data_IF_168176486199
#
_entry.id   IF_168176486199
#
_cell.length_a   1.000
_cell.length_b   1.000
_cell.length_c   1.000
_cell.angle_alpha   90.00
_cell.angle_beta   90.00
_cell.angle_gamma   90.00
#
_symmetry.space_group_name_H-M   'P 1'
#
loop_
_entity.id
_entity.type
_entity.pdbx_description
1 polymer ?
#
# COMPACT_ATOMS: atom_id res chain seq x y z
N UNK A 1 -18.95 -50.98 -23.94
CA UNK A 1 -17.47 -50.42 -24.14
C UNK A 1 -17.65 -49.08 -24.89
N UNK A 2 -17.57 -47.97 -23.97
CA UNK A 2 -17.65 -46.65 -24.31
C UNK A 2 -16.17 -46.59 -24.97
N UNK A 3 -15.84 -45.92 -26.28
CA UNK A 3 -14.69 -45.80 -26.97
C UNK A 3 -14.40 -44.49 -25.85
N UNK A 4 -13.15 -44.09 -25.03
CA UNK A 4 -12.78 -42.55 -24.68
C UNK A 4 -12.19 -42.29 -25.96
N UNK A 5 -12.40 -40.94 -26.55
CA UNK A 5 -12.14 -40.34 -26.82
C UNK A 5 -10.79 -39.59 -26.29
N UNK A 6 -9.86 -40.31 -27.35
CA UNK A 6 -8.63 -39.51 -26.91
C UNK A 6 -8.73 -37.64 -27.26
N UNK A 7 -8.65 -37.38 -26.30
CA UNK A 7 -8.75 -35.69 -26.19
C UNK A 7 -6.83 -35.77 -27.36
N UNK A 8 -7.02 -35.53 -28.26
CA UNK A 8 -5.33 -35.59 -29.16
C UNK A 8 -4.79 -34.56 -28.73
N UNK A 9 -4.90 -33.00 -28.21
CA UNK A 9 -4.30 -31.90 -27.92
C UNK A 9 -4.73 -31.75 -26.28
N UNK A 10 -3.74 -32.34 -25.72
CA UNK A 10 -3.78 -31.88 -24.08
C UNK A 10 -3.03 -30.50 -24.15
N UNK A 11 -3.59 -28.98 -24.37
CA UNK A 11 -3.14 -28.11 -24.12
C UNK A 11 -2.90 -27.58 -22.81
N UNK A 12 -2.76 -28.41 -21.83
CA UNK A 12 -1.81 -28.27 -20.45
C UNK A 12 -0.59 -28.86 -20.58
N UNK A 13 -0.54 -30.13 -21.39
CA UNK A 13 0.29 -31.00 -21.19
C UNK A 13 1.39 -30.25 -21.31
N UNK A 14 3.21 -30.24 -20.75
CA UNK A 14 4.23 -29.49 -20.83
C UNK A 14 5.07 -30.26 -21.85
N UNK A 15 5.87 -29.37 -22.89
CA UNK A 15 6.65 -30.10 -24.02
C UNK A 15 7.22 -31.08 -23.41
N UNK A 16 7.43 -32.59 -24.23
CA UNK A 16 8.34 -33.38 -23.32
C UNK A 16 10.15 -32.83 -24.07
N UNK A 17 10.88 -33.53 -23.28
CA UNK A 17 12.19 -33.27 -22.88
C UNK A 17 12.51 -31.31 -22.68
N UNK A 18 11.67 -30.78 -22.67
CA UNK A 18 12.23 -29.38 -21.70
C UNK A 18 12.20 -29.67 -20.54
N UNK A 19 13.57 -29.28 -19.73
CA UNK A 19 13.20 -28.92 -18.67
C UNK A 19 12.25 -27.51 -17.88
N UNK A 20 11.55 -27.63 -16.85
CA UNK A 20 10.67 -27.08 -16.92
C UNK A 20 10.61 -26.30 -15.20
N UNK A 21 11.01 -25.21 -14.72
CA UNK A 21 11.13 -24.83 -13.89
C UNK A 21 9.73 -24.60 -12.89
N UNK A 22 9.65 -25.50 -11.73
CA UNK A 22 7.94 -25.27 -10.87
C UNK A 22 7.78 -23.47 -10.58
N UNK A 23 6.83 -23.05 -10.51
CA UNK A 23 6.21 -21.74 -9.99
C UNK A 23 6.92 -21.31 -8.84
N UNK A 24 6.83 -22.47 -7.63
CA UNK A 24 7.15 -22.01 -6.57
C UNK A 24 8.64 -21.88 -6.11
N UNK A 25 9.61 -22.70 -7.22
CA UNK A 25 10.83 -22.46 -6.95
C UNK A 25 11.45 -21.23 -7.49
N UNK A 26 10.84 -20.57 -8.82
CA UNK A 26 10.68 -19.37 -9.09
C UNK A 26 10.31 -18.40 -8.43
N UNK A 27 9.42 -18.54 -7.69
CA UNK A 27 9.07 -17.22 -6.62
C UNK A 27 10.05 -17.43 -5.37
N UNK A 28 10.54 -18.48 -4.54
CA UNK A 28 11.69 -18.87 -3.76
C UNK A 28 12.95 -18.11 -4.18
N UNK A 29 13.69 -18.17 -5.58
CA UNK A 29 14.40 -17.75 -5.99
C UNK A 29 14.79 -16.23 -6.11
N UNK A 30 13.40 -15.24 -6.61
CA UNK A 30 13.02 -13.99 -6.62
C UNK A 30 12.79 -13.58 -5.18
N UNK A 31 12.57 -14.39 -4.40
CA UNK A 31 12.23 -13.66 -2.78
C UNK A 31 13.18 -13.77 -2.47
N UNK A 32 14.46 -14.71 -2.18
CA UNK A 32 15.53 -15.06 -1.71
C UNK A 32 17.01 -13.90 -2.75
N UNK A 33 16.69 -13.55 -3.88
CA UNK A 33 17.62 -12.77 -4.57
C UNK A 33 17.14 -11.44 -4.44
N UNK A 34 16.33 -10.88 -4.60
CA UNK A 34 15.71 -9.71 -4.58
C UNK A 34 16.31 -9.06 -3.12
N UNK A 35 16.52 -7.79 -3.10
CA UNK A 35 16.52 -6.89 -2.24
C UNK A 35 16.15 -5.17 -2.20
N UNK A 36 15.73 -4.50 -1.09
CA UNK A 36 14.96 -3.26 -1.24
C UNK A 36 16.69 -2.31 -2.22
N UNK A 37 15.81 -1.38 -3.30
CA UNK A 37 16.11 -0.94 -4.11
C UNK A 37 16.73 0.76 -3.74
N UNK A 38 15.30 0.99 -3.55
CA UNK A 38 15.33 2.75 -3.17
C UNK A 38 15.73 3.06 -2.56
N UNK A 39 15.93 4.50 -2.23
CA UNK A 39 16.47 5.77 -1.23
C UNK A 39 15.36 5.98 -0.60
N UNK A 40 15.69 6.00 1.23
CA UNK A 40 14.45 6.49 1.89
C UNK A 40 14.78 7.91 1.61
N UNK A 41 13.74 8.49 1.88
CA UNK A 41 12.97 10.02 2.11
C UNK A 41 12.33 10.50 3.41
N UNK A 42 12.26 12.00 3.43
CA UNK A 42 11.42 12.23 4.35
C UNK A 42 10.04 13.04 3.56
N UNK A 43 8.62 12.49 4.14
CA UNK A 43 7.76 13.27 3.61
C UNK A 43 6.90 13.75 3.94
N UNK A 44 6.42 14.84 4.00
CA UNK A 44 5.12 15.46 4.67
C UNK A 44 3.82 14.49 4.67
N UNK A 45 3.08 14.21 5.92
CA UNK A 45 2.28 13.55 5.82
C UNK A 45 1.12 13.24 4.84
N UNK A 46 0.88 14.86 4.60
CA UNK A 46 -0.05 15.08 3.85
C UNK A 46 -0.03 14.61 2.47
N UNK A 47 1.45 14.23 1.93
CA UNK A 47 1.99 13.99 0.39
C UNK A 47 2.43 12.42 0.72
N UNK A 48 1.99 11.61 1.69
CA UNK A 48 2.83 10.37 1.82
C UNK A 48 1.87 8.80 1.60
N UNK A 49 0.22 9.39 1.26
CA UNK A 49 -0.23 8.36 0.29
C UNK A 49 0.21 7.58 -0.40
N UNK A 50 0.15 6.27 -0.50
CA UNK A 50 0.68 5.29 -1.47
C UNK A 50 2.16 5.27 -1.13
N UNK A 51 2.99 5.79 -0.68
CA UNK A 51 4.62 5.56 -0.02
C UNK A 51 4.52 4.29 0.84
N UNK A 52 5.75 4.14 1.23
CA UNK A 52 6.10 2.67 2.38
C UNK A 52 6.71 3.14 3.26
N UNK A 53 6.52 3.14 4.45
CA UNK A 53 7.09 3.27 5.49
C UNK A 53 8.73 2.74 5.64
N UNK A 54 9.20 3.48 5.62
CA UNK A 54 11.27 3.01 5.69
C UNK A 54 11.63 2.67 7.12
N UNK A 55 11.41 3.47 7.69
CA UNK A 55 11.64 3.62 9.06
C UNK A 55 10.07 3.66 10.34
N UNK A 56 10.34 2.90 11.28
CA UNK A 56 8.90 2.77 12.33
C UNK A 56 8.91 4.13 12.53
N UNK A 57 7.13 4.05 12.45
CA UNK A 57 7.00 5.67 12.75
C UNK A 57 6.18 5.52 14.08
N UNK A 58 6.25 6.32 14.88
CA UNK A 58 5.58 6.71 16.36
C UNK A 58 5.07 7.86 17.13
N UNK A 59 3.72 7.56 17.89
CA UNK A 59 3.05 8.67 18.13
C UNK A 59 4.12 9.53 19.09
N UNK A 60 4.11 10.97 18.46
CA UNK A 60 4.91 11.81 18.99
C UNK A 60 3.88 12.64 20.49
N UNK A 61 2.35 12.56 20.27
CA UNK A 61 1.51 12.82 21.39
C UNK A 61 0.73 12.07 21.99
N UNK A 62 -0.06 11.93 22.63
CA UNK A 62 -1.41 11.14 22.70
C UNK A 62 -2.59 11.24 21.96
N UNK A 63 -3.23 10.39 21.24
CA UNK A 63 -4.78 10.87 21.01
C UNK A 63 -6.05 10.14 21.66
N UNK A 64 -6.92 10.64 22.36
CA UNK A 64 -7.08 12.20 22.28
C UNK A 64 -5.92 13.15 23.39
N UNK A 65 -5.14 13.81 23.09
CA UNK A 65 -3.57 14.67 23.84
C UNK A 65 -4.14 15.09 25.33
N UNK A 66 -5.61 15.09 25.51
CA UNK A 66 -6.24 15.51 26.96
C UNK A 66 -7.58 14.27 27.26
N UNK A 67 -7.65 14.34 28.44
CA UNK A 67 -9.81 13.61 28.34
C UNK A 67 -10.34 14.82 28.65
N UNK A 68 -10.85 14.18 28.09
CA UNK A 68 -12.43 15.27 27.06
C UNK A 68 -13.65 14.56 27.26
N UNK A 69 -14.88 15.44 27.16
CA UNK A 69 -16.17 14.99 26.98
C UNK A 69 -16.30 14.27 26.08
N UNK A 70 -16.92 13.25 25.75
CA UNK A 70 -17.48 12.54 24.37
C UNK A 70 -19.10 13.11 23.79
N UNK A 71 -19.85 14.18 25.00
CA UNK A 71 -21.01 14.13 24.87
C UNK A 71 -21.56 15.64 24.79
N UNK A 72 -22.25 16.50 24.54
CA UNK A 72 -22.36 17.83 25.60
C UNK A 72 -23.30 16.79 26.15
N UNK A 73 -23.70 17.94 27.27
CA UNK A 73 -23.61 17.38 28.82
C UNK A 73 -23.54 18.29 30.16
N UNK A 74 -23.37 17.62 30.83
CA UNK A 74 -23.29 17.94 32.85
C UNK A 74 -21.91 17.11 33.15
N UNK A 75 -20.55 17.58 33.37
CA UNK A 75 -19.26 17.03 33.84
C UNK A 75 -19.83 16.81 35.31
N UNK A 76 -19.84 15.92 35.75
CA UNK A 76 -20.25 15.95 37.28
C UNK A 76 -18.65 15.60 38.27
N UNK A 77 -18.86 16.51 39.30
CA UNK A 77 -17.68 15.78 40.53
C UNK A 77 -18.73 15.11 41.54
N UNK A 78 -18.64 13.42 41.25
CA UNK A 78 -19.43 12.70 42.38
C UNK A 78 -19.04 11.76 42.36
N UNK A 79 -18.53 11.52 44.01
CA UNK A 79 -18.12 10.23 44.47
C UNK A 79 -19.22 9.25 44.41
N UNK A 80 -19.66 8.95 44.26
CA UNK A 80 -21.52 7.97 44.60
C UNK A 80 -22.46 8.41 43.68
N UNK A 81 -22.73 8.00 42.95
CA UNK A 81 -24.04 8.38 42.55
C UNK A 81 -25.11 7.03 42.67
N UNK A 82 -26.17 8.13 43.03
CA UNK A 82 -27.09 6.69 43.44
C UNK A 82 -28.54 6.96 42.90
N UNK A 83 -29.50 6.42 42.86
CA UNK A 83 -30.73 6.23 41.85
C UNK A 83 -31.40 7.84 41.23
N UNK A 84 -31.08 8.62 42.36
CA UNK A 84 -31.79 10.00 42.23
C UNK A 84 -30.66 10.99 42.90
N UNK A 85 -30.39 11.67 41.33
CA UNK A 85 -28.93 12.64 41.60
C UNK A 85 -29.16 14.30 41.71
N UNK A 86 -28.86 14.85 42.47
CA UNK A 86 -28.82 16.57 42.27
C UNK A 86 -27.16 17.22 42.94
N UNK A 87 -26.98 17.93 41.78
CA UNK A 87 -25.77 18.62 41.80
C UNK A 87 -26.11 20.31 41.68
N UNK A 88 -25.07 20.86 42.20
CA UNK A 88 -25.19 22.31 41.99
C UNK A 88 -24.80 22.31 40.51
N UNK A 89 -24.97 23.44 40.28
CA UNK A 89 -24.55 23.92 38.50
C UNK A 89 -23.94 25.25 38.62
N UNK A 90 -22.54 24.89 38.28
CA UNK A 90 -21.83 26.02 38.21
C UNK A 90 -21.87 27.10 36.88
N UNK A 91 -21.67 28.67 37.20
CA UNK A 91 -22.65 29.13 35.72
C UNK A 91 -21.74 29.33 34.64
N UNK A 92 -20.85 28.37 34.78
CA UNK A 92 -19.67 28.32 33.87
C UNK A 92 -20.00 27.46 33.03
N UNK A 93 -19.63 27.18 31.80
CA UNK A 93 -19.37 26.46 29.94
C UNK A 93 -18.18 25.99 29.93
N UNK A 94 -17.95 24.84 29.81
CA UNK A 94 -16.68 23.70 29.30
C UNK A 94 -16.72 23.79 27.62
N UNK A 95 -15.72 24.42 27.08
CA UNK A 95 -15.95 24.31 25.57
C UNK A 95 -14.50 23.72 25.23
N UNK A 96 -14.59 23.11 23.73
CA UNK A 96 -13.71 22.89 23.57
C UNK A 96 -12.33 23.70 22.88
N UNK A 97 -11.55 23.86 23.08
CA UNK A 97 -10.72 24.72 22.39
C UNK A 97 -10.32 26.33 23.87
N UNK A 98 -10.90 25.89 24.86
CA UNK A 98 -10.50 26.70 25.81
C UNK A 98 -10.44 26.16 26.88
N UNK A 99 -8.86 27.05 27.75
CA UNK A 99 -8.02 26.30 28.43
C UNK A 99 -8.36 27.01 30.14
N UNK A 100 -9.81 26.93 30.32
CA UNK A 100 -9.46 27.30 31.82
C UNK A 100 -10.73 27.12 32.28
N UNK A 101 -10.95 25.82 33.26
CA UNK A 101 -11.75 25.98 34.34
C UNK A 101 -11.55 24.98 35.53
N UNK A 102 -10.92 25.30 36.58
CA UNK A 102 -9.92 25.53 38.31
C UNK A 102 -11.16 23.92 38.29
N UNK A 103 -10.44 23.50 39.36
CA UNK A 103 -11.43 22.38 40.16
C UNK A 103 -12.72 22.89 40.54
N UNK A 104 -13.11 22.13 40.00
CA UNK A 104 -14.79 21.62 40.31
C UNK A 104 -15.00 21.28 41.65
N UNK A 105 -15.81 21.72 42.63
CA UNK A 105 -15.91 21.27 43.83
C UNK A 105 -16.77 19.60 44.02
N UNK A 106 -16.69 19.11 45.37
CA UNK A 106 -17.26 18.28 45.02
C UNK A 106 -18.90 18.06 44.94
N UNK A 107 -19.76 17.41 44.56
CA UNK A 107 -21.50 18.40 44.51
C UNK A 107 -21.73 19.49 43.63
N UNK A 108 -20.20 19.59 42.64
CA UNK A 108 -20.67 20.25 41.70
C UNK A 108 -20.61 19.88 39.95
N UNK A 109 -21.67 20.10 39.27
CA UNK A 109 -21.50 20.45 37.84
C UNK A 109 -21.05 21.24 37.10
N UNK A 110 -20.72 21.06 35.99
CA UNK A 110 -20.60 22.29 35.10
C UNK A 110 -21.03 21.52 33.60
N UNK A 111 -21.65 22.88 32.96
CA UNK A 111 -22.23 22.53 31.70
C UNK A 111 -20.64 22.21 30.60
N UNK A 112 -20.70 21.11 30.22
CA UNK A 112 -19.72 20.67 29.02
C UNK A 112 -20.04 20.33 27.59
N UNK A 113 -19.37 20.98 26.82
CA UNK A 113 -19.63 20.29 25.61
C UNK A 113 -18.63 19.63 24.56
N UNK A 114 -19.23 18.40 24.19
CA UNK A 114 -18.28 17.90 23.60
C UNK A 114 -16.83 18.10 22.86
N UNK A 115 -15.57 17.19 23.15
CA UNK A 115 -14.24 17.75 22.72
C UNK A 115 -13.69 18.63 24.06
N UNK A 116 -14.64 18.93 24.70
CA UNK A 116 -14.07 20.31 25.81
C UNK A 116 -13.23 19.39 26.51
N UNK A 117 -12.29 19.67 27.17
CA UNK A 117 -10.95 19.43 28.13
C UNK A 117 -12.05 19.09 30.00
N UNK A 118 -11.56 17.89 30.19
CA UNK A 118 -12.44 17.48 31.68
C UNK A 118 -11.33 18.64 32.76
N UNK A 119 -12.10 19.33 33.10
CA UNK A 119 -11.82 20.31 34.27
C UNK A 119 -11.39 19.19 35.49
N UNK A 120 -10.34 19.78 36.44
CA UNK A 120 -9.87 18.70 37.61
C UNK A 120 -11.20 18.09 38.77
N UNK A 121 -11.80 17.39 38.91
CA UNK A 121 -12.74 16.65 39.60
C UNK A 121 -13.96 16.14 38.71
N UNK A 122 -14.27 16.27 37.69
CA UNK A 122 -15.11 15.62 36.93
C UNK A 122 -14.63 14.46 36.63
N UNK A 123 -15.76 13.52 36.67
CA UNK A 123 -15.23 12.18 36.63
C UNK A 123 -16.34 10.97 36.11
N UNK A 124 -17.19 11.88 35.44
CA UNK A 124 -18.45 11.28 34.86
C UNK A 124 -19.14 12.42 33.94
N UNK A 125 -19.00 12.29 32.51
CA UNK A 125 -20.82 13.14 32.30
C UNK A 125 -21.92 12.82 31.77
N UNK A 126 -22.91 13.70 31.81
CA UNK A 126 -24.06 13.02 31.71
C UNK A 126 -24.44 13.47 30.60
N UNK A 127 -25.37 13.04 29.52
CA UNK A 127 -26.01 13.78 28.18
C UNK A 127 -27.29 15.06 28.65
N UNK A 128 -26.85 16.00 28.33
CA UNK A 128 -27.81 16.82 28.64
C UNK A 128 -29.41 16.57 28.40
N UNK A 129 -29.99 15.86 27.82
CA UNK A 129 -31.50 15.11 27.56
C UNK A 129 -31.80 14.42 28.76
N UNK A 130 -30.51 13.47 29.58
CA UNK A 130 -31.22 13.09 30.76
C UNK A 130 -31.23 13.86 31.79
N UNK A 131 -30.72 15.42 31.91
CA UNK A 131 -31.05 16.06 32.85
C UNK A 131 -31.80 17.41 32.26
N UNK A 132 -32.76 16.98 33.82
CA UNK A 132 -33.67 18.21 34.65
C UNK A 132 -33.39 19.09 35.41
N UNK A 133 -33.05 20.44 34.60
CA UNK A 133 -33.16 21.48 35.62
C UNK A 133 -34.09 21.98 36.11
N UNK A 134 -33.32 22.26 38.03
CA UNK A 134 -33.82 22.81 39.03
C UNK A 134 -33.50 24.28 39.38
N UNK A 135 -34.53 24.98 38.58
CA UNK A 135 -34.19 26.21 39.02
C UNK A 135 -32.64 26.95 37.63
N UNK A 136 -31.97 27.87 38.43
CA UNK A 136 -30.72 28.25 37.07
C UNK A 136 -29.56 27.99 38.23
N UNK A 137 -29.32 27.08 39.27
CA UNK A 137 -28.23 26.77 39.98
C UNK A 137 -28.31 25.34 40.09
N UNK A 138 -29.04 24.70 39.67
CA UNK A 138 -29.53 22.98 40.00
C UNK A 138 -30.13 21.56 39.08
N UNK A 139 -29.04 21.10 39.10
CA UNK A 139 -29.40 20.06 37.90
C UNK A 139 -30.00 18.60 38.72
N UNK A 140 -31.19 17.44 38.38
CA UNK A 140 -30.97 16.63 38.87
C UNK A 140 -31.56 15.48 37.74
N UNK A 141 -31.25 14.44 38.00
CA UNK A 141 -30.96 13.37 37.27
C UNK A 141 -31.18 12.05 38.01
N UNK A 142 -32.26 10.91 37.15
CA UNK A 142 -32.51 9.93 37.34
C UNK A 142 -31.46 8.49 36.80
N UNK A 143 -31.51 7.67 37.44
CA UNK A 143 -30.80 6.38 37.03
C UNK A 143 -29.30 6.57 37.69
N UNK A 144 -28.54 5.08 37.46
CA UNK A 144 -26.90 4.95 38.17
C UNK A 144 -26.29 5.42 36.83
N UNK A 145 -25.53 5.93 37.05
CA UNK A 145 -24.25 6.51 36.07
C UNK A 145 -23.09 5.87 36.52
N UNK A 146 -22.58 4.89 35.31
CA UNK A 146 -21.03 4.57 35.71
C UNK A 146 -20.03 5.81 35.51
N UNK A 147 -19.26 5.55 37.15
CA UNK A 147 -17.90 6.13 36.48
C UNK A 147 -17.24 6.49 35.30
N UNK A 148 -16.96 7.01 34.80
CA UNK A 148 -15.90 7.48 33.51
C UNK A 148 -17.04 7.78 32.16
N UNK A 149 -18.34 7.25 32.28
CA UNK A 149 -19.50 7.39 31.46
C UNK A 149 -19.30 8.53 30.51
N UNK A 150 -19.13 8.36 29.31
CA UNK A 150 -18.90 9.49 28.58
C UNK A 150 -17.64 10.52 28.64
N UNK A 151 -16.95 9.94 28.99
CA UNK A 151 -15.54 10.39 29.20
C UNK A 151 -14.69 10.07 28.02
N UNK A 152 -13.95 10.50 26.83
CA UNK A 152 -12.78 9.58 26.63
C UNK A 152 -11.40 10.20 27.17
N UNK A 153 -10.32 9.43 27.37
CA UNK A 153 -9.21 9.52 28.27
C UNK A 153 -7.76 9.92 27.50
N UNK A 154 -7.33 10.53 28.25
CA UNK A 154 -5.65 10.80 27.57
C UNK A 154 -5.94 9.58 26.76
N UNK A 155 -4.74 9.53 25.56
CA UNK A 155 -4.60 8.64 24.97
C UNK A 155 -5.46 7.19 24.63
N UNK A 156 -6.59 7.31 25.16
CA UNK A 156 -7.29 6.00 24.73
C UNK A 156 -7.20 5.27 23.43
N UNK A 157 -7.14 6.30 22.46
CA UNK A 157 -7.34 5.43 21.06
C UNK A 157 -5.20 5.01 20.61
N UNK A 158 -4.65 5.94 21.32
CA UNK A 158 -2.99 5.88 20.95
C UNK A 158 -2.17 6.61 22.15
N UNK A 159 -1.58 6.29 22.83
CA UNK A 159 -0.25 6.79 23.44
C UNK A 159 0.91 7.40 22.93
N UNK A 160 0.92 8.36 23.63
CA UNK A 160 2.55 9.18 23.37
C UNK A 160 4.00 8.36 23.11
N UNK A 161 4.83 8.02 21.79
CA UNK A 161 5.04 6.85 21.92
C UNK A 161 5.04 5.49 21.48
N UNK A 162 3.78 5.33 21.59
CA UNK A 162 3.36 4.02 20.86
C UNK A 162 3.88 3.80 19.13
N UNK A 163 3.79 2.53 19.03
CA UNK A 163 3.93 2.77 17.56
C UNK A 163 2.74 2.25 16.68
N UNK A 164 2.53 3.37 15.82
CA UNK A 164 2.13 3.54 15.30
C UNK A 164 2.14 2.68 13.48
N UNK A 165 3.17 3.07 12.89
CA UNK A 165 3.33 2.09 11.66
C UNK A 165 4.55 1.14 11.85
N UNK A 166 5.11 -0.11 11.36
CA UNK A 166 6.21 -0.69 11.04
C UNK A 166 6.59 -0.02 9.84
N UNK A 167 7.87 -0.43 9.64
CA UNK A 167 8.27 -0.70 8.54
C UNK A 167 8.01 -1.36 7.25
N UNK A 168 7.78 -1.25 5.72
CA UNK A 168 7.05 -2.33 5.00
C UNK A 168 5.76 -1.43 4.69
N UNK A 169 5.05 -0.98 5.72
CA UNK A 169 3.54 -0.59 5.77
C UNK A 169 3.50 0.22 4.34
N UNK A 170 2.73 0.31 3.68
CA UNK A 170 2.16 1.31 3.09
C UNK A 170 1.00 1.61 3.22
N UNK A 171 1.03 3.16 3.40
CA UNK A 171 -0.01 4.18 3.72
C UNK A 171 -1.13 4.34 2.97
N UNK A 172 -1.90 4.37 3.56
CA UNK A 172 -3.41 4.33 2.91
C UNK A 172 -3.95 5.79 3.42
N UNK A 173 -5.07 6.19 2.59
CA UNK A 173 -5.83 7.40 3.51
C UNK A 173 -6.21 7.71 4.87
N UNK A 174 -6.79 6.56 5.21
CA UNK A 174 -7.26 6.75 6.86
C UNK A 174 -5.98 6.78 7.46
N UNK A 175 -4.53 6.72 6.97
CA UNK A 175 -3.19 6.42 8.11
C UNK A 175 -3.06 7.90 8.22
N UNK A 176 -3.43 8.51 7.19
CA UNK A 176 -3.29 9.70 7.37
C UNK A 176 -3.70 10.46 8.57
N UNK A 177 -5.00 10.08 9.06
CA UNK A 177 -6.37 11.01 10.30
C UNK A 177 -5.04 10.68 11.66
N UNK A 178 -4.40 8.71 11.55
CA UNK A 178 -3.89 8.53 12.84
C UNK A 178 -2.86 9.48 12.94
N UNK A 179 -1.88 9.30 11.88
CA UNK A 179 -0.50 10.01 11.92
C UNK A 179 -0.91 11.82 12.59
N UNK A 180 -1.52 12.33 11.76
CA UNK A 180 -1.67 13.74 11.79
C UNK A 180 -2.47 13.98 13.66
N UNK A 181 -3.26 13.09 14.07
CA UNK A 181 -3.88 13.08 15.31
C UNK A 181 -2.93 12.35 16.42
N UNK A 182 -1.70 11.78 15.55
CA UNK A 182 -0.62 11.32 16.76
C UNK A 182 0.93 12.45 16.54
N UNK A 183 0.02 13.74 16.04
CA UNK A 183 1.23 14.61 15.73
C UNK A 183 2.35 14.59 15.05
N UNK A 184 2.53 13.66 14.25
CA UNK A 184 3.58 13.19 13.62
C UNK A 184 3.23 14.24 11.92
N UNK A 185 4.62 14.76 11.62
CA UNK A 185 4.41 15.90 10.55
C UNK A 185 5.07 15.01 9.24
N UNK A 186 6.15 14.71 9.66
CA UNK A 186 6.64 13.85 8.39
C UNK A 186 7.25 12.48 8.59
N UNK A 187 7.28 11.53 7.84
CA UNK A 187 7.52 10.28 7.94
C UNK A 187 8.38 9.89 7.02
N UNK A 188 9.43 8.36 7.88
CA UNK A 188 10.54 8.49 6.51
C UNK A 188 10.08 7.08 5.70
N UNK A 189 10.00 7.33 4.48
CA UNK A 189 9.33 6.85 3.28
C UNK A 189 10.50 6.15 2.45
N UNK A 190 10.13 4.93 1.78
CA UNK A 190 11.10 4.79 0.37
C UNK A 190 10.75 5.79 -0.41
N UNK A 191 11.68 5.84 -1.42
CA UNK A 191 11.27 6.37 -3.07
C UNK A 191 10.52 5.60 -3.90
N UNK A 192 9.71 5.80 -4.55
CA UNK A 192 9.09 5.37 -5.85
C UNK A 192 9.87 4.50 -6.51
N UNK A 193 9.56 3.19 -6.85
CA UNK A 193 10.39 2.26 -7.37
C UNK A 193 10.73 2.98 -9.31
N UNK A 194 11.56 2.70 -9.49
CA UNK A 194 11.63 3.71 -11.23
C UNK A 194 11.63 2.14 -11.65
N UNK A 195 10.32 2.02 -12.46
CA UNK A 195 10.42 0.77 -13.78
C UNK A 195 10.40 0.90 -14.48
N UNK A 196 11.11 0.44 -15.82
CA UNK A 196 11.27 0.79 -17.43
C UNK A 196 10.35 -0.19 -18.06
N UNK A 197 10.06 0.34 -19.06
CA UNK A 197 8.87 -0.56 -20.06
C UNK A 197 9.08 -0.65 -21.06
N UNK A 198 10.05 -2.14 -21.63
CA UNK A 198 10.43 -2.00 -23.48
C UNK A 198 9.69 -2.79 -24.11
N UNK A 199 9.37 -2.60 -24.96
CA UNK A 199 8.96 -3.37 -26.06
C UNK A 199 9.59 -3.88 -27.48
N UNK A 200 9.62 -5.52 -27.37
CA UNK A 200 10.87 -5.71 -28.14
C UNK A 200 9.87 -6.70 -29.18
N UNK A 201 10.10 -6.63 -30.61
CA UNK A 201 9.55 -6.99 -32.09
C UNK A 201 9.84 -6.20 -32.81
N UNK A 202 10.00 -6.97 -34.02
CA UNK A 202 9.97 -6.58 -35.79
C UNK A 202 8.43 -6.21 -35.84
N UNK A 203 7.50 -7.16 -35.32
CA UNK A 203 6.07 -6.59 -35.87
C UNK A 203 5.56 -5.93 -35.18
N UNK A 204 6.44 -5.20 -34.29
CA UNK A 204 5.55 -4.02 -33.26
C UNK A 204 5.61 -2.70 -33.56
N UNK A 205 4.31 -2.12 -33.29
CA UNK A 205 4.05 -0.87 -33.87
C UNK A 205 4.05 0.21 -32.07
N UNK A 206 4.20 1.20 -32.37
CA UNK A 206 3.90 2.35 -31.22
C UNK A 206 2.35 2.44 -31.37
N UNK A 207 1.42 2.17 -30.49
CA UNK A 207 0.11 2.92 -30.09
C UNK A 207 0.22 4.21 -31.07
N UNK A 208 0.73 5.03 -30.53
CA UNK A 208 0.76 6.03 -31.40
C UNK A 208 0.89 6.74 -32.64
N UNK A 209 1.43 5.54 -33.56
CA UNK A 209 1.29 5.30 -35.14
C UNK A 209 -0.16 5.80 -35.20
N UNK A 210 -0.66 6.31 -36.45
CA UNK A 210 -1.51 6.26 -37.29
C UNK A 210 -1.78 4.65 -37.72
N UNK A 211 -3.14 4.57 -37.49
CA UNK A 211 -3.71 3.12 -37.92
C UNK A 211 -3.30 2.90 -39.70
N UNK A 212 -3.25 3.81 -40.20
CA UNK A 212 -3.01 4.05 -42.06
C UNK A 212 -1.55 3.30 -42.05
N UNK A 213 -0.58 3.43 -41.35
CA UNK A 213 0.57 2.71 -41.27
C UNK A 213 0.58 1.15 -40.63
N UNK A 214 -0.50 0.70 -40.57
CA UNK A 214 -0.87 -0.66 -40.34
C UNK A 214 -0.33 -1.50 -41.41
N UNK A 215 0.25 -2.42 -41.50
CA UNK A 215 0.62 -3.08 -42.43
C UNK A 215 0.51 -4.60 -42.00
N UNK A 216 0.29 -5.57 -43.09
CA UNK A 216 -0.06 -7.23 -42.83
C UNK A 216 1.34 -7.35 -42.06
N UNK A 217 0.78 -8.23 -41.16
CA UNK A 217 1.49 -8.67 -40.12
C UNK A 217 2.32 -8.01 -39.06
N UNK A 218 1.82 -6.26 -38.75
CA UNK A 218 2.21 -5.73 -37.89
C UNK A 218 0.81 -6.03 -37.07
N UNK A 219 1.28 -5.55 -35.88
CA UNK A 219 0.36 -5.44 -34.12
C UNK A 219 0.71 -4.24 -33.72
N UNK A 220 -0.32 -3.73 -32.91
CA UNK A 220 -0.01 -2.26 -32.33
C UNK A 220 -0.01 -2.83 -30.60
N UNK A 221 1.26 -2.12 -30.16
CA UNK A 221 1.66 -2.61 -28.89
C UNK A 221 1.05 -2.24 -27.81
N UNK A 222 -0.12 -3.37 -27.65
CA UNK A 222 -0.82 -3.36 -26.48
C UNK A 222 -0.40 -3.53 -24.87
N UNK A 223 0.87 -4.43 -24.94
CA UNK A 223 1.22 -4.74 -23.58
C UNK A 223 2.02 -3.49 -22.79
N UNK A 224 2.95 -2.69 -23.52
CA UNK A 224 3.48 -1.79 -22.88
C UNK A 224 2.65 -0.47 -22.37
N UNK A 225 1.09 -0.10 -23.08
CA UNK A 225 0.28 0.58 -22.16
C UNK A 225 -0.25 -0.48 -20.70
N UNK A 226 -0.22 -1.42 -21.24
CA UNK A 226 -1.00 -2.29 -19.96
C UNK A 226 -0.23 -2.33 -18.93
N UNK A 227 1.42 -2.70 -19.09
CA UNK A 227 2.36 -2.61 -18.18
C UNK A 227 2.46 -1.69 -17.72
N UNK A 228 2.49 -0.47 -18.43
CA UNK A 228 2.26 0.92 -17.48
C UNK A 228 1.35 1.06 -16.99
N UNK A 229 0.09 1.00 -16.60
CA UNK A 229 -0.89 1.20 -15.95
C UNK A 229 -1.07 0.26 -15.12
N UNK A 230 -0.34 -0.67 -15.15
CA UNK A 230 -0.38 -1.43 -14.05
C UNK A 230 0.69 -1.26 -12.64
N UNK A 231 2.14 -1.10 -13.21
CA UNK A 231 2.75 -0.58 -12.33
C UNK A 231 2.66 1.09 -12.04
N UNK A 232 2.12 1.41 -12.61
CA UNK A 232 1.53 3.30 -12.12
C UNK A 232 0.67 2.72 -11.22
N UNK A 233 -0.60 2.23 -11.39
CA UNK A 233 -1.51 1.57 -10.33
C UNK A 233 -0.71 0.78 -9.20
N UNK A 234 0.28 0.47 -9.07
CA UNK A 234 1.18 -0.30 -7.39
C UNK A 234 1.56 0.95 -7.00
N UNK A 235 1.78 2.02 -7.73
CA UNK A 235 2.51 3.20 -6.93
C UNK A 235 3.73 2.98 -7.19
N UNK A 236 4.57 2.80 -8.47
CA UNK A 236 6.07 2.77 -8.93
C UNK A 236 5.66 4.29 -9.74
N UNK A 237 7.29 4.78 -9.94
CA UNK A 237 7.45 5.56 -11.51
C UNK A 237 7.81 4.68 -12.62
N UNK A 238 6.87 4.74 -13.72
CA UNK A 238 7.41 4.43 -14.95
C UNK A 238 7.92 5.06 -15.69
N UNK A 239 8.85 4.28 -16.64
CA UNK A 239 9.54 4.98 -17.48
C UNK A 239 9.76 4.29 -18.93
N UNK A 240 8.91 5.32 -19.66
CA UNK A 240 8.96 4.47 -20.86
C UNK A 240 9.70 4.46 -21.89
N UNK A 241 10.66 2.83 -22.36
CA UNK A 241 11.61 2.87 -23.22
C UNK A 241 11.26 2.69 -24.48
N UNK A 242 9.63 2.86 -24.86
CA UNK A 242 9.19 2.75 -26.46
C UNK A 242 8.96 1.33 -26.72
N UNK A 243 9.53 1.24 -28.18
CA UNK A 243 9.35 -0.56 -28.82
C UNK A 243 10.96 -0.11 -29.59
N UNK A 244 11.04 -1.51 -29.56
CA UNK A 244 12.42 -1.81 -30.25
C UNK A 244 12.54 -2.57 -31.13
N UNK A 245 13.21 -2.30 -32.07
CA UNK A 245 13.24 -3.64 -33.40
C UNK A 245 14.14 -4.80 -32.77
N UNK A 246 13.91 -6.07 -33.45
CA UNK A 246 15.24 -7.14 -33.10
C UNK A 246 16.26 -7.03 -33.53
N UNK A 247 17.17 -6.05 -33.26
CA UNK A 247 18.39 -6.00 -33.28
C UNK A 247 19.51 -5.89 -32.04
N UNK A 248 20.42 -6.88 -31.72
CA UNK A 248 21.10 -7.22 -31.29
C UNK A 248 21.93 -5.71 -30.39
N UNK A 249 22.34 -4.63 -31.37
CA UNK A 249 22.95 -3.95 -30.59
C UNK A 249 22.21 -2.47 -30.05
N UNK A 250 20.89 -1.67 -30.62
CA UNK A 250 20.12 -1.47 -30.48
C UNK A 250 19.07 -1.89 -29.08
N UNK A 251 19.03 -3.23 -29.01
CA UNK A 251 18.62 -3.85 -27.62
C UNK A 251 19.79 -3.51 -26.78
N UNK A 252 20.82 -3.88 -26.96
CA UNK A 252 21.82 -3.58 -25.79
C UNK A 252 22.22 -2.03 -25.83
N UNK A 253 22.01 -1.60 -26.36
CA UNK A 253 22.45 -0.03 -26.02
C UNK A 253 21.14 0.36 -25.23
N UNK A 254 19.94 -0.01 -25.67
CA UNK A 254 18.10 0.45 -24.54
C UNK A 254 18.84 -0.42 -23.19
N UNK A 255 19.03 -1.66 -23.08
CA UNK A 255 19.60 -2.06 -21.65
C UNK A 255 20.35 -1.44 -20.78
N UNK A 256 21.81 -1.01 -21.70
CA UNK A 256 22.52 -0.10 -20.99
C UNK A 256 22.23 1.58 -20.39
N UNK A 257 21.19 1.61 -21.30
CA UNK A 257 20.56 3.09 -20.98
C UNK A 257 19.20 2.63 -19.66
N UNK A 258 18.71 1.91 -19.97
CA UNK A 258 17.22 1.63 -18.70
C UNK A 258 18.10 1.51 -17.70
N UNK A 259 19.39 0.24 -17.64
CA UNK A 259 20.18 0.20 -16.02
C UNK A 259 21.12 1.64 -15.37
N UNK A 260 21.18 2.43 -16.18
CA UNK A 260 21.24 3.69 -15.70
C UNK A 260 20.07 4.72 -14.68
N UNK A 261 18.89 4.28 -15.36
CA UNK A 261 17.91 5.34 -15.08
C UNK A 261 16.48 4.61 -14.29
N UNK A 262 16.81 3.24 -14.70
CA UNK A 262 15.78 2.43 -13.95
C UNK A 262 16.07 1.73 -12.78
N UNK A 263 15.14 1.51 -11.76
CA UNK A 263 16.04 0.27 -10.82
C UNK A 263 14.89 -0.63 -11.09
N UNK A 264 14.44 -1.73 -12.01
CA UNK A 264 13.95 -2.82 -13.15
C UNK A 264 13.15 -2.33 -14.35
N UNK A 265 13.69 -3.26 -15.02
CA UNK A 265 13.03 -3.77 -16.23
C UNK A 265 11.88 -4.72 -16.69
N UNK A 266 10.51 -3.98 -17.05
CA UNK A 266 9.99 -4.75 -17.81
C UNK A 266 10.08 -5.07 -19.29
N UNK A 267 10.07 -6.16 -19.55
CA UNK A 267 10.40 -6.63 -21.08
C UNK A 267 8.90 -7.19 -21.14
N UNK A 268 8.50 -6.78 -23.06
CA UNK A 268 7.37 -7.49 -23.37
C UNK A 268 8.18 -8.19 -25.07
N UNK A 269 8.17 -8.87 -25.24
CA UNK A 269 8.56 -9.94 -26.93
C UNK A 269 9.64 -10.17 -26.05
N UNK A 270 10.42 -11.29 -27.20
CA UNK A 270 12.04 -11.40 -27.05
C UNK A 270 11.89 -12.66 -25.93
N UNK A 271 11.08 -12.92 -25.32
CA UNK A 271 11.32 -13.93 -23.98
C UNK A 271 10.77 -15.54 -25.15
N UNK A 272 10.49 -15.37 -26.05
CA UNK A 272 10.60 -17.04 -26.67
C UNK A 272 12.09 -17.43 -27.04
N UNK A 273 11.41 -19.07 -27.12
CA UNK A 273 12.65 -19.87 -27.39
C UNK A 273 13.38 -20.04 -28.95
N UNK A 274 12.96 -19.31 -29.56
CA UNK A 274 13.20 -19.24 -30.75
C UNK A 274 14.60 -18.14 -31.61
N UNK A 275 15.16 -18.51 -32.71
CA UNK A 275 15.89 -17.48 -33.46
C UNK A 275 15.95 -16.25 -32.84
N UNK A 276 15.09 -15.31 -32.67
CA UNK A 276 15.08 -13.44 -32.37
C UNK A 276 14.66 -13.33 -31.45
N UNK A 277 15.04 -14.20 -30.22
CA UNK A 277 15.42 -14.35 -28.92
C UNK A 277 16.58 -13.68 -28.35
N UNK A 278 16.70 -12.50 -28.87
CA UNK A 278 17.72 -11.63 -28.20
C UNK A 278 18.05 -10.95 -26.78
N UNK A 279 16.86 -11.25 -25.96
CA UNK A 279 16.94 -10.63 -24.83
C UNK A 279 17.74 -11.91 -23.96
N UNK A 280 16.98 -12.74 -24.19
CA UNK A 280 16.85 -14.03 -23.59
C UNK A 280 18.71 -14.49 -23.54
N UNK A 281 18.93 -14.48 -25.15
CA UNK A 281 20.38 -14.50 -25.38
C UNK A 281 21.49 -13.63 -24.50
N UNK A 282 21.04 -12.31 -24.89
CA UNK A 282 21.86 -11.16 -24.18
C UNK A 282 22.21 -11.13 -22.86
N UNK A 283 21.02 -11.48 -22.03
CA UNK A 283 20.95 -11.79 -20.67
C UNK A 283 21.71 -12.91 -20.24
N UNK A 284 22.00 -14.26 -20.85
CA UNK A 284 22.65 -15.39 -20.85
C UNK A 284 23.66 -15.09 -21.13
N UNK A 285 24.65 -14.22 -22.35
CA UNK A 285 26.23 -14.43 -22.91
C UNK A 285 26.40 -13.00 -21.64
N UNK A 286 26.25 -11.62 -21.41
CA UNK A 286 26.87 -10.65 -20.94
C UNK A 286 26.25 -10.24 -19.39
N UNK A 287 24.92 -10.80 -19.62
CA UNK A 287 23.91 -10.41 -17.85
C UNK A 287 24.44 -11.92 -16.58
N UNK A 288 23.37 -11.87 -16.12
CA UNK A 288 23.38 -13.32 -15.29
C UNK A 288 21.62 -13.66 -15.59
N UNK A 289 21.37 -14.57 -16.12
CA UNK A 289 20.21 -15.61 -16.15
C UNK A 289 19.84 -16.31 -15.05
N UNK A 290 19.04 -15.97 -14.50
CA UNK A 290 18.53 -17.09 -13.48
C UNK A 290 16.78 -18.19 -13.75
N UNK A 291 16.16 -17.41 -14.11
CA UNK A 291 15.67 -18.45 -14.51
C UNK A 291 15.00 -18.38 -15.98
N UNK A 292 14.19 -19.57 -16.55
CA UNK A 292 13.57 -19.62 -17.78
C UNK A 292 12.71 -20.44 -18.25
N UNK A 293 11.79 -20.49 -18.70
CA UNK A 293 10.77 -21.90 -19.30
C UNK A 293 9.96 -22.27 -17.92
N UNK A 294 9.18 -21.00 -17.17
CA UNK A 294 8.50 -21.68 -16.20
C UNK A 294 7.06 -22.37 -16.21
N UNK A 295 6.83 -23.56 -15.67
CA UNK A 295 5.54 -24.43 -15.43
C UNK A 295 4.83 -23.60 -15.53
N UNK A 296 4.29 -22.31 -16.16
CA UNK A 296 2.88 -22.12 -16.26
C UNK A 296 2.02 -21.60 -17.53
N UNK A 297 0.83 -21.64 -17.66
CA UNK A 297 0.02 -21.36 -18.65
C UNK A 297 -0.88 -20.60 -18.50
N UNK A 298 -1.18 -19.26 -18.99
CA UNK A 298 -0.26 -18.45 -20.13
C UNK A 298 0.62 -18.37 -19.00
N UNK A 299 2.00 -18.10 -20.40
CA UNK A 299 3.19 -17.53 -19.80
C UNK A 299 4.33 -18.29 -20.18
N UNK A 300 4.82 -19.29 -20.42
CA UNK A 300 5.84 -20.29 -20.43
C UNK A 300 7.04 -19.47 -20.32
N UNK A 301 7.34 -18.89 -21.58
CA UNK A 301 8.45 -17.85 -22.10
C UNK A 301 8.48 -16.80 -20.89
N UNK A 302 8.79 -16.84 -19.99
CA UNK A 302 9.44 -15.52 -18.79
C UNK A 302 10.77 -16.20 -18.65
N UNK A 303 11.49 -14.88 -18.85
CA UNK A 303 13.16 -14.58 -18.02
C UNK A 303 12.72 -13.85 -17.45
N UNK A 304 13.88 -14.33 -16.30
CA UNK A 304 14.45 -13.40 -15.18
C UNK A 304 15.82 -13.40 -15.17
N UNK A 305 16.16 -12.51 -14.99
CA UNK A 305 17.65 -11.84 -14.92
C UNK A 305 18.34 -10.47 -14.61
N UNK A 306 20.03 -10.44 -14.96
CA UNK A 306 20.39 -8.98 -14.32
C UNK A 306 21.06 -8.70 -15.57
N UNK A 307 20.87 -7.34 -15.46
CA UNK A 307 21.55 -6.69 -16.64
C UNK A 307 22.30 -5.06 -15.28
N UNK A 308 23.93 -5.52 -15.73
CA UNK A 308 24.55 -4.31 -15.46
C UNK A 308 23.44 -4.17 -13.37
N UNK A 309 23.65 -5.26 -12.81
CA UNK A 309 22.85 -5.74 -11.73
C UNK A 309 21.65 -4.91 -11.59
N UNK A 310 20.62 -4.53 -12.38
CA UNK A 310 19.65 -3.98 -12.83
C UNK A 310 18.59 -5.57 -12.48
N UNK A 311 17.49 -5.57 -11.74
CA UNK A 311 16.88 -7.22 -12.64
C UNK A 311 15.56 -6.64 -13.40
N UNK A 312 15.86 -7.57 -14.59
CA UNK A 312 15.04 -7.75 -15.92
C UNK A 312 14.08 -9.18 -15.37
N UNK A 313 12.63 -8.55 -15.97
CA UNK A 313 11.39 -9.92 -16.09
C UNK A 313 11.01 -9.54 -17.77
N UNK A 314 11.52 -10.36 -18.21
CA UNK A 314 11.22 -10.88 -19.41
C UNK A 314 9.83 -11.43 -19.97
N UNK A 315 8.74 -10.49 -20.06
CA UNK A 315 7.47 -11.08 -20.19
C UNK A 315 6.86 -11.70 -21.28
N UNK A 316 6.35 -12.76 -21.23
CA UNK A 316 5.72 -13.37 -22.40
C UNK A 316 5.01 -11.90 -23.26
N UNK A 317 5.46 -12.23 -24.99
CA UNK A 317 4.13 -11.52 -26.06
C UNK A 317 3.31 -10.94 -26.35
N UNK A 318 2.27 -11.90 -25.46
CA UNK A 318 0.74 -12.73 -25.23
C UNK A 318 0.52 -12.19 -24.57
N UNK A 319 -0.58 -10.67 -24.39
CA UNK A 319 -0.65 -9.36 -23.54
C UNK A 319 -1.71 -10.84 -22.16
N UNK A 320 -2.14 -11.65 -22.39
CA UNK A 320 -2.58 -12.35 -21.33
C UNK A 320 -1.55 -12.94 -20.94
N UNK A 321 -0.60 -13.58 -21.02
CA UNK A 321 0.47 -14.11 -20.14
C UNK A 321 1.40 -13.24 -19.91
N UNK A 322 1.41 -12.07 -20.14
CA UNK A 322 2.39 -10.53 -19.84
C UNK A 322 1.35 -10.22 -18.38
N UNK A 323 0.25 -9.82 -18.52
CA UNK A 323 -0.93 -9.35 -17.56
C UNK A 323 -0.28 -10.59 -16.27
N UNK A 324 -0.79 -11.95 -16.81
CA UNK A 324 -0.89 -12.96 -15.43
C UNK A 324 0.67 -13.25 -15.04
N UNK A 325 1.78 -13.46 -15.65
CA UNK A 325 3.37 -13.17 -15.37
C UNK A 325 3.67 -12.05 -14.02
N UNK A 326 2.86 -11.16 -14.28
CA UNK A 326 3.09 -9.91 -13.82
C UNK A 326 2.59 -9.85 -12.50
N UNK A 327 1.37 -10.10 -12.36
CA UNK A 327 0.86 -10.58 -11.18
C UNK A 327 1.43 -11.39 -10.20
N UNK A 328 1.69 -12.82 -10.88
CA UNK A 328 2.35 -14.01 -9.90
C UNK A 328 3.62 -13.70 -9.83
N UNK A 329 4.76 -12.99 -10.56
CA UNK A 329 6.33 -13.11 -10.01
C UNK A 329 6.88 -11.40 -10.42
N UNK A 330 6.20 -10.65 -11.33
CA UNK A 330 6.59 -8.95 -10.66
C UNK A 330 6.15 -8.51 -9.95
N UNK A 331 4.37 -8.60 -9.39
CA UNK A 331 3.67 -7.78 -8.31
C UNK A 331 4.55 -8.14 -6.90
N UNK A 332 4.56 -9.85 -7.04
CA UNK A 332 5.30 -9.92 -5.15
C UNK A 332 6.92 -9.51 -5.18
N UNK A 333 7.77 -9.63 -6.07
CA UNK A 333 9.07 -9.04 -6.67
C UNK A 333 9.30 -7.47 -6.39
N UNK A 334 8.05 -6.96 -6.68
CA UNK A 334 8.34 -5.35 -6.85
C UNK A 334 8.02 -4.85 -5.35
N UNK A 335 6.99 -5.43 -4.68
CA UNK A 335 6.67 -5.08 -3.29
C UNK A 335 7.83 -5.61 -2.53
N UNK A 336 8.37 -6.64 -2.68
CA UNK A 336 10.01 -6.57 -2.23
C UNK A 336 11.10 -6.00 -2.03
N UNK A 337 11.12 -5.25 -3.05
CA UNK A 337 11.93 -4.54 -4.05
C UNK A 337 11.85 -3.32 -3.15
N UNK A 338 10.45 -2.51 -3.64
CA UNK A 338 9.96 -1.31 -2.84
C UNK A 338 9.94 -1.36 -1.62
N UNK A 339 10.07 -2.01 -0.63
CA UNK A 339 10.27 -1.96 0.78
C UNK A 339 8.99 -2.40 1.18
N UNK A 340 7.79 -3.19 0.35
CA UNK A 340 6.88 -3.18 1.58
C UNK A 340 7.12 -4.77 1.63
N UNK A 341 7.87 -5.47 1.83
CA UNK A 341 8.60 -6.90 1.71
C UNK A 341 7.61 -7.77 0.71
N UNK A 342 7.84 -8.98 1.07
CA UNK A 342 7.41 -10.35 0.47
C UNK A 342 6.18 -10.72 0.50
N UNK A 343 4.80 -10.29 -0.82
CA UNK A 343 3.85 -10.98 -0.67
C UNK A 343 3.56 -12.36 -1.15
N UNK A 344 3.12 -12.96 -0.73
CA UNK A 344 2.53 -14.57 -1.76
C UNK A 344 1.37 -14.32 -2.94
N UNK A 345 1.81 -14.35 -3.84
CA UNK A 345 0.77 -14.65 -5.23
C UNK A 345 -0.88 -15.09 -4.52
N UNK A 346 -1.90 -14.76 -5.06
CA UNK A 346 -2.86 -15.60 -4.14
C UNK A 346 -3.25 -16.76 -5.11
N UNK A 347 -3.63 -17.48 -5.00
CA UNK A 347 -3.75 -19.04 -5.65
C UNK A 347 -5.31 -19.29 -5.15
N UNK A 348 -5.75 -19.32 -5.86
CA UNK A 348 -7.25 -20.40 -5.66
C UNK A 348 -7.58 -22.19 -6.25
#
# INVERSE_FOLDING_TARGET
>A
MSKQKKILDDCFALPKGVKWSPVDTALEKLKNGLSIIPKENLQPVEKSVGFIISKPCYAQISNPNFSNSAVDGYGLNGKNLSEENTFNLLPKVAYAGINSIDTIPNNYAIRIMTGARLPKGINTVILSEDVTLINKDKIYFKGKLKKGSNIRLEGEDVKKGELLFNQGHRLKVQDLALLVAAGVKFVHVYKPLKVGILSTGDEILDPKIDIKKLSEGMLFDCNRPLLSSLVSKWGCEVIDLGVEKDNYDNIKSKLNHASKICDVLLTSGGASAGKADFLSRMIKDEGKLYEWRIAVKPGRPLSLGLWNNMPIFGLPGNPVAAFVCSLIFFYPSMLLMGGAGWKEPLRF
#
